data_IF_587648805679
#
_entry.id   IF_587648805679
#
_cell.length_a   1.000
_cell.length_b   1.000
_cell.length_c   1.000
_cell.angle_alpha   90.00
_cell.angle_beta   90.00
_cell.angle_gamma   90.00
#
_symmetry.space_group_name_H-M   'P 1'
#
loop_
_entity.id
_entity.type
_entity.pdbx_description
1 polymer ?
#
# COMPACT_ATOMS: atom_id res chain seq x y z
N UNK A 1 -15.95 -0.69 -1.26
CA UNK A 1 -14.67 -1.13 -0.62
C UNK A 1 -14.15 -0.69 0.10
N UNK A 2 -13.11 -1.04 0.76
CA UNK A 2 -11.93 -0.57 1.85
C UNK A 2 -10.74 -0.99 0.84
N UNK A 3 -9.87 0.15 0.28
CA UNK A 3 -8.57 0.23 -0.21
C UNK A 3 -7.21 0.45 0.73
N UNK A 4 -6.42 -0.35 1.04
CA UNK A 4 -4.98 0.26 1.21
C UNK A 4 -3.81 0.29 0.01
N UNK A 5 -3.56 1.51 0.04
CA UNK A 5 -3.11 2.20 -1.22
C UNK A 5 -1.81 2.05 -0.80
N UNK A 6 -0.49 1.31 -1.30
CA UNK A 6 0.84 1.18 -1.43
C UNK A 6 1.43 2.25 -1.93
N UNK A 7 2.50 2.96 -1.40
CA UNK A 7 3.77 3.27 -1.30
C UNK A 7 4.05 3.42 -2.84
N UNK A 8 4.38 2.21 -3.74
CA UNK A 8 4.22 2.44 -5.48
C UNK A 8 3.54 2.79 -6.08
N UNK A 9 1.89 2.64 -5.71
CA UNK A 9 1.19 3.46 -6.58
C UNK A 9 1.12 5.05 -6.34
N UNK A 10 1.02 5.41 -4.98
CA UNK A 10 0.96 6.32 -4.65
C UNK A 10 2.49 7.25 -5.22
N UNK A 11 3.32 6.63 -5.22
CA UNK A 11 4.85 7.12 -6.05
C UNK A 11 4.65 7.47 -7.36
N UNK A 12 3.89 7.04 -8.65
CA UNK A 12 3.70 7.08 -9.46
C UNK A 12 2.49 8.15 -9.99
N UNK A 13 1.38 7.93 -8.82
CA UNK A 13 0.16 9.43 -9.02
C UNK A 13 0.61 10.67 -8.39
N UNK A 14 1.71 10.86 -8.17
CA UNK A 14 2.63 11.93 -7.64
C UNK A 14 3.37 12.19 -8.27
N UNK A 15 4.01 11.92 -9.68
CA UNK A 15 4.73 12.14 -10.24
C UNK A 15 4.53 13.61 -11.11
N UNK A 16 5.31 14.28 -11.46
CA UNK A 16 5.13 15.55 -12.59
C UNK A 16 4.04 15.30 -13.86
N UNK A 17 5.17 14.40 -14.48
CA UNK A 17 5.37 13.78 -15.84
C UNK A 17 5.27 12.72 -16.09
N UNK A 18 3.95 11.64 -16.02
CA UNK A 18 3.83 10.68 -15.79
C UNK A 18 3.60 10.02 -17.27
N UNK A 19 4.22 9.08 -18.47
CA UNK A 19 4.25 8.80 -19.44
C UNK A 19 3.02 8.12 -20.24
N UNK A 20 2.11 7.31 -19.18
CA UNK A 20 1.10 6.58 -18.94
C UNK A 20 1.03 6.35 -17.51
N UNK A 21 0.25 6.65 -16.76
CA UNK A 21 -0.33 6.02 -15.64
C UNK A 21 -0.93 4.38 -15.75
N UNK A 22 -0.94 3.40 -15.17
CA UNK A 22 -1.05 2.16 -15.34
C UNK A 22 -2.47 2.08 -14.79
N UNK A 23 -3.18 0.92 -14.91
CA UNK A 23 -4.79 0.34 -14.46
C UNK A 23 -4.88 0.86 -12.75
N UNK A 24 -3.55 0.55 -12.00
CA UNK A 24 -3.45 0.98 -10.84
C UNK A 24 -3.92 1.80 -10.49
N UNK A 25 -3.18 3.17 -10.90
CA UNK A 25 -3.46 4.54 -10.66
C UNK A 25 -4.68 5.74 -11.26
N UNK A 26 -5.01 4.39 -12.35
CA UNK A 26 -6.24 4.77 -12.47
C UNK A 26 -7.94 4.52 -11.97
N UNK A 27 -7.24 3.62 -11.23
CA UNK A 27 -8.17 2.73 -10.57
C UNK A 27 -8.08 3.90 -8.93
N UNK A 28 -7.13 3.88 -8.56
CA UNK A 28 -6.69 5.13 -7.62
C UNK A 28 -7.41 6.01 -7.86
N UNK A 29 -7.74 6.68 -8.80
CA UNK A 29 -8.43 8.28 -9.32
C UNK A 29 -9.91 8.16 -9.19
N UNK A 30 -10.00 7.08 -9.70
CA UNK A 30 -11.59 6.51 -9.76
C UNK A 30 -12.01 6.18 -8.27
N UNK A 31 -11.33 5.65 -7.45
CA UNK A 31 -11.67 5.58 -6.11
C UNK A 31 -11.57 6.39 -5.39
N UNK A 32 -11.06 7.58 -5.46
CA UNK A 32 -11.02 9.00 -4.82
C UNK A 32 -12.18 9.65 -5.42
N UNK A 33 -12.56 9.30 -6.65
CA UNK A 33 -13.86 10.30 -6.75
C UNK A 33 -15.33 9.52 -6.54
N UNK A 34 -15.01 8.50 -6.13
CA UNK A 34 -16.46 7.59 -5.77
C UNK A 34 -16.72 7.44 -4.19
N UNK A 35 -17.40 6.81 -3.85
CA UNK A 35 -17.84 6.33 -2.79
C UNK A 35 -16.96 5.29 -2.14
N UNK A 36 -15.93 4.60 -2.75
CA UNK A 36 -15.06 3.58 -1.84
C UNK A 36 -14.46 4.42 -1.08
N UNK A 37 -13.57 3.83 0.49
CA UNK A 37 -12.70 4.09 1.25
C UNK A 37 -11.22 3.68 0.73
N UNK A 38 -10.44 4.59 1.34
CA UNK A 38 -9.16 4.44 1.12
C UNK A 38 -8.52 5.17 2.60
N UNK A 39 -7.48 3.72 3.03
CA UNK A 39 -6.93 3.75 4.04
C UNK A 39 -5.61 3.86 3.89
N UNK A 40 -4.94 4.48 4.71
CA UNK A 40 -3.33 4.26 4.91
C UNK A 40 -2.95 3.94 6.04
N UNK A 41 -1.60 3.79 6.06
CA UNK A 41 -0.75 3.57 7.37
C UNK A 41 0.48 4.80 7.48
N UNK A 42 1.01 4.62 8.70
CA UNK A 42 2.06 5.50 9.22
C UNK A 42 3.41 5.57 8.18
N UNK A 43 3.83 3.74 8.20
CA UNK A 43 5.08 3.23 7.12
C UNK A 43 4.69 3.89 5.66
N UNK A 44 3.36 3.85 5.02
CA UNK A 44 3.39 4.22 3.50
C UNK A 44 3.47 5.91 3.77
N UNK A 45 2.60 6.87 4.75
CA UNK A 45 3.07 8.04 4.63
C UNK A 45 4.84 8.23 4.93
N UNK A 46 5.45 7.28 5.59
CA UNK A 46 6.60 7.31 5.59
C UNK A 46 7.72 7.42 4.59
N UNK A 47 7.28 6.22 4.26
CA UNK A 47 8.17 6.33 2.70
C UNK A 47 7.95 7.15 1.33
N UNK A 48 6.74 7.59 1.28
CA UNK A 48 5.96 8.72 0.55
C UNK A 48 6.94 9.59 0.73
N UNK A 49 6.88 10.58 2.19
CA UNK A 49 8.16 11.76 2.06
C UNK A 49 9.47 11.26 2.64
N UNK A 50 10.28 9.83 2.22
CA UNK A 50 11.34 9.84 2.08
C UNK A 50 12.06 9.54 1.19
N UNK A 51 10.82 8.81 -0.27
CA UNK A 51 11.45 9.03 -1.48
C UNK A 51 10.78 10.45 -2.19
N UNK A 52 10.25 11.15 -1.94
CA UNK A 52 9.63 12.10 -2.64
C UNK A 52 11.24 13.61 -2.03
N UNK A 53 12.09 13.38 -2.75
CA UNK A 53 12.98 14.40 -2.34
C UNK A 53 13.34 15.37 -3.70
N UNK A 54 11.94 15.74 -4.29
CA UNK A 54 12.13 17.00 -5.27
C UNK A 54 10.60 17.17 -5.39
N UNK A 55 10.73 18.75 -5.40
CA UNK A 55 9.04 19.32 -4.65
C UNK A 55 7.84 19.43 -5.15
N UNK A 56 6.99 18.36 -5.21
CA UNK A 56 5.60 18.66 -4.58
C UNK A 56 6.31 18.75 -3.01
N UNK A 57 5.41 19.49 -2.80
CA UNK A 57 5.51 20.32 -1.16
C UNK A 57 5.28 19.22 -0.50
N UNK A 58 5.92 18.84 0.62
CA UNK A 58 5.94 17.83 1.28
C UNK A 58 4.37 17.85 2.16
N UNK A 59 3.92 19.67 1.81
CA UNK A 59 3.08 19.92 2.47
C UNK A 59 2.15 19.22 1.72
N UNK A 60 1.55 19.00 -0.01
CA UNK A 60 0.63 19.06 -0.52
C UNK A 60 0.63 16.76 -0.38
N UNK A 61 1.45 16.47 -0.29
CA UNK A 61 1.23 15.23 0.51
C UNK A 61 0.58 14.80 1.93
N UNK A 62 1.34 15.52 3.22
CA UNK A 62 0.82 15.91 4.60
C UNK A 62 -1.30 16.57 4.33
N UNK A 63 -1.13 17.50 3.32
CA UNK A 63 -2.96 17.90 2.84
C UNK A 63 -3.86 16.77 2.38
N UNK A 64 -3.30 15.95 1.85
CA UNK A 64 -3.84 14.68 0.56
C UNK A 64 -3.90 13.90 1.59
N UNK A 65 -3.32 13.35 2.89
CA UNK A 65 -3.44 12.32 3.67
C UNK A 65 -3.85 12.68 5.09
N UNK A 66 -4.21 13.74 5.02
CA UNK A 66 -4.69 14.23 6.29
C UNK A 66 -6.21 13.84 6.89
N UNK A 67 -6.83 13.81 5.24
CA UNK A 67 -7.99 13.29 5.78
C UNK A 67 -8.58 12.07 5.88
N UNK A 68 -7.71 10.63 5.17
CA UNK A 68 -7.62 9.85 5.16
C UNK A 68 -7.41 8.73 6.40
N UNK A 69 -8.13 7.78 7.38
CA UNK A 69 -8.23 6.94 7.88
C UNK A 69 -6.83 6.49 7.57
N UNK A 70 -6.19 6.58 8.65
CA UNK A 70 -4.71 5.25 9.11
C UNK A 70 -4.78 4.47 10.12
N UNK A 71 -4.68 3.33 9.72
CA UNK A 71 -4.17 2.22 10.59
C UNK A 71 -3.12 1.98 11.11
N UNK A 72 -2.90 2.21 12.22
CA UNK A 72 -1.80 1.86 12.82
C UNK A 72 -1.30 0.31 13.55
N UNK A 73 -0.27 0.25 13.02
CA UNK A 73 -0.19 -1.42 13.16
C UNK A 73 0.39 -0.81 15.15
N UNK A 74 -0.10 -2.40 16.10
CA UNK A 74 0.18 -2.64 17.12
C UNK A 74 1.32 -3.34 17.50
N UNK A 75 1.89 -4.04 18.22
CA UNK A 75 2.67 -4.89 18.57
C UNK A 75 2.49 -6.04 18.05
N UNK A 76 1.56 -7.04 18.23
CA UNK A 76 0.98 -8.18 17.94
C UNK A 76 0.61 -7.76 16.25
N UNK A 77 0.67 -6.84 15.64
CA UNK A 77 0.72 -6.87 14.04
C UNK A 77 1.97 -6.99 13.63
N UNK A 78 2.87 -7.10 14.29
CA UNK A 78 4.60 -6.73 13.96
C UNK A 78 4.67 -8.06 13.76
N UNK A 79 4.15 -8.81 15.22
CA UNK A 79 4.63 -10.78 15.27
C UNK A 79 3.88 -11.40 14.58
N UNK A 80 2.85 -11.11 13.82
CA UNK A 80 2.30 -11.71 12.95
C UNK A 80 2.20 -11.25 11.73
N UNK A 81 2.82 -10.52 11.04
CA UNK A 81 3.58 -9.91 10.43
C UNK A 81 5.10 -10.76 9.72
N UNK A 82 5.58 -10.87 10.97
CA UNK A 82 6.93 -11.60 10.81
C UNK A 82 6.55 -12.92 10.57
N UNK A 83 5.53 -13.74 11.16
CA UNK A 83 5.11 -14.90 10.87
C UNK A 83 4.51 -15.11 9.31
N UNK A 84 3.83 -13.89 8.99
CA UNK A 84 3.82 -14.22 7.22
C UNK A 84 4.52 -13.89 6.16
N UNK A 85 5.54 -13.11 7.12
CA UNK A 85 6.97 -12.82 6.29
C UNK A 85 7.33 -14.19 5.73
N UNK A 86 7.71 -15.16 7.11
CA UNK A 86 8.48 -16.14 7.35
C UNK A 86 7.65 -17.00 6.22
N UNK A 87 6.47 -17.17 6.47
CA UNK A 87 5.25 -18.50 5.33
C UNK A 87 5.94 -18.12 3.81
N UNK A 88 5.25 -16.78 3.41
CA UNK A 88 5.56 -16.09 2.55
C UNK A 88 7.31 -16.92 1.76
N UNK A 89 8.09 -16.41 2.36
CA UNK A 89 9.73 -17.06 2.32
C UNK A 89 9.75 -18.38 2.01
N UNK A 90 9.49 -18.76 3.01
CA UNK A 90 9.03 -20.80 2.79
C UNK A 90 8.46 -21.29 1.87
N UNK A 91 7.67 -20.17 1.32
CA UNK A 91 6.78 -20.99 -0.13
C UNK A 91 7.08 -20.59 -1.10
N UNK A 92 8.21 -19.78 -1.12
CA UNK A 92 8.93 -19.28 -2.55
C UNK A 92 8.70 -17.35 -2.72
N UNK A 93 7.69 -17.05 -2.15
CA UNK A 93 7.91 -15.51 -2.25
C UNK A 93 8.75 -14.69 -1.61
N UNK A 94 8.95 -13.32 -2.00
CA UNK A 94 9.42 -12.52 -0.58
C UNK A 94 8.46 -11.23 -0.46
N UNK A 95 8.65 -11.07 1.00
CA UNK A 95 8.29 -9.72 1.47
C UNK A 95 9.50 -8.63 2.00
N UNK A 96 9.50 -7.68 1.68
CA UNK A 96 10.20 -6.69 3.26
C UNK A 96 9.71 -6.70 3.98
N UNK A 97 10.27 -6.05 5.30
CA UNK A 97 10.08 -6.00 6.50
C UNK A 97 8.38 -5.09 6.25
N UNK A 98 8.77 -4.02 6.23
CA UNK A 98 7.80 -2.83 5.54
C UNK A 98 6.40 -3.74 4.99
N UNK A 99 6.34 -4.37 3.99
CA UNK A 99 5.36 -4.36 3.16
C UNK A 99 4.91 -5.78 3.91
N UNK A 100 5.70 -6.49 4.73
CA UNK A 100 4.73 -7.67 5.93
C UNK A 100 3.78 -7.21 6.83
N UNK A 101 4.21 -5.78 6.95
CA UNK A 101 3.32 -5.27 8.02
C UNK A 101 2.21 -4.80 7.06
N UNK A 102 2.43 -4.24 6.14
CA UNK A 102 1.26 -3.56 5.14
C UNK A 102 0.05 -4.73 4.91
N UNK A 103 0.81 -5.82 4.20
CA UNK A 103 0.18 -7.01 3.88
C UNK A 103 -0.56 -7.45 5.45
N UNK A 104 0.21 -7.56 6.45
CA UNK A 104 -0.87 -8.34 7.71
C UNK A 104 -2.31 -7.17 7.68
N UNK A 105 -2.08 -5.92 7.92
CA UNK A 105 -2.99 -5.41 8.07
C UNK A 105 -3.83 -5.30 7.25
N UNK A 106 -3.61 -5.27 5.73
CA UNK A 106 -4.53 -6.06 4.72
C UNK A 106 -5.71 -7.29 4.93
N UNK A 107 -4.97 -8.27 5.36
CA UNK A 107 -5.23 -9.28 6.16
C UNK A 107 -6.22 -9.22 7.28
N UNK A 108 -5.82 -8.53 8.17
CA UNK A 108 -6.56 -8.34 9.62
C UNK A 108 -7.79 -7.17 9.67
N UNK A 109 -7.85 -6.84 8.52
CA UNK A 109 -8.63 -5.68 8.19
C UNK A 109 -9.38 -5.99 6.82
N UNK A 110 -9.89 -7.20 6.10
CA UNK A 110 -10.05 -6.88 5.45
C UNK A 110 -10.38 -6.25 4.17
N UNK A 111 -9.27 -5.67 3.91
CA UNK A 111 -8.72 -5.07 2.66
C UNK A 111 -8.22 -5.42 1.61
N UNK A 112 -8.35 -4.38 0.70
CA UNK A 112 -7.84 -5.03 -1.26
C UNK A 112 -6.34 -4.17 -1.03
N UNK A 113 -5.61 -4.44 -1.44
CA UNK A 113 -3.88 -4.10 -1.22
C UNK A 113 -4.04 -3.41 -2.79
N UNK A 114 -4.06 -1.99 -3.05
CA UNK A 114 -3.67 -1.52 -4.71
C UNK A 114 -2.51 -1.38 -4.71
N UNK A 115 -1.41 -1.95 -5.31
CA UNK A 115 0.07 -1.97 -5.51
C UNK A 115 0.30 -2.45 -7.07
N UNK A 116 1.04 -1.42 -7.28
CA UNK A 116 2.50 -1.98 -8.47
C UNK A 116 3.32 -2.59 -8.43
N UNK A 117 3.91 -2.84 -7.13
CA UNK A 117 4.51 -4.15 -6.80
C UNK A 117 4.41 -6.11 -6.76
N UNK A 118 5.09 -6.50 -7.73
CA UNK A 118 5.23 -7.78 -7.71
C UNK A 118 5.28 -8.50 -6.90
N UNK A 119 5.81 -8.16 -5.43
CA UNK A 119 5.99 -8.95 -4.79
C UNK A 119 4.88 -9.04 -3.78
N UNK A 120 4.23 -8.56 -3.92
CA UNK A 120 2.86 -8.72 -2.51
C UNK A 120 1.76 -9.40 -3.93
N UNK A 121 2.27 -9.70 -5.19
CA UNK A 121 0.79 -10.38 -6.34
C UNK A 121 1.77 -11.78 -6.00
N UNK A 122 2.86 -12.00 -5.65
CA UNK A 122 3.51 -13.74 -5.44
C UNK A 122 3.04 -13.94 -4.09
N UNK A 123 3.41 -12.95 -2.63
CA UNK A 123 2.87 -13.45 -1.70
C UNK A 123 1.71 -13.91 -1.26
N UNK A 124 0.39 -13.09 -2.07
CA UNK A 124 -0.92 -13.21 -2.69
C UNK A 124 -1.30 -15.07 -2.87
N UNK A 125 -0.28 -15.35 -3.20
CA UNK A 125 -0.50 -16.79 -3.86
C UNK A 125 -0.31 -17.47 -2.50
N UNK A 126 -0.11 -17.03 -1.86
CA UNK A 126 0.42 -17.91 -0.23
C UNK A 126 0.02 -17.78 0.80
N UNK A 127 -0.71 -16.69 1.12
CA UNK A 127 -1.52 -15.92 2.07
C UNK A 127 -2.83 -15.82 1.22
N UNK A 128 -3.72 -15.10 2.54
CA UNK A 128 -5.24 -14.41 2.10
C UNK A 128 -5.01 -13.09 1.86
N UNK A 129 -4.18 -12.53 1.59
CA UNK A 129 -3.77 -10.94 1.07
C UNK A 129 -4.64 -10.97 -0.30
N UNK A 130 -5.01 -10.51 -0.33
CA UNK A 130 -6.30 -9.47 -1.63
C UNK A 130 -5.47 -8.50 -2.36
N UNK A 131 -4.90 -8.97 -3.48
CA UNK A 131 -4.32 -7.44 -4.54
C UNK A 131 -5.39 -7.47 -5.52
N UNK A 132 -5.95 -5.80 -6.15
CA UNK A 132 -6.37 -5.61 -6.77
C UNK A 132 -6.21 -6.00 -7.83
N UNK A 133 -6.78 -5.88 -9.16
CA UNK A 133 -6.53 -6.53 -10.55
C UNK A 133 -7.33 -5.86 -11.13
N UNK A 134 -6.58 -5.55 -12.27
CA UNK A 134 -7.68 -4.97 -13.68
C UNK A 134 -8.86 -5.49 -13.90
#
# INVERSE_FOLDING_TARGET
MTLLVDTSVWSLALRRDPPELGPEVDHLVRTLAGPDLIVTTGLILQELLQGVVRPRSRADILERFASMPVIQPDRDDHILAADLRNLCRRSGAQLGTVDAVIAYLCIRHDLTLLTTDRDFIHAARHCELRVWKP
#
